data_IF_632542461984
#
_entry.id   IF_632542461984
#
_cell.length_a   1.000
_cell.length_b   1.000
_cell.length_c   1.000
_cell.angle_alpha   90.00
_cell.angle_beta   90.00
_cell.angle_gamma   90.00
#
_symmetry.space_group_name_H-M   'P 1'
#
loop_
_entity.id
_entity.type
_entity.pdbx_description
1 polymer ?
#
# COMPACT_ATOMS: atom_id res chain seq x y z
N UNK A 1 24.56 -18.40 -39.58
CA UNK A 1 23.05 -18.95 -38.89
C UNK A 1 22.66 -18.31 -37.84
N UNK A 2 22.18 -17.64 -38.06
CA UNK A 2 20.95 -16.91 -36.66
C UNK A 2 20.33 -17.77 -35.90
N UNK A 3 20.42 -18.36 -34.66
CA UNK A 3 19.43 -19.11 -34.22
C UNK A 3 18.33 -18.39 -33.42
N UNK A 4 17.07 -18.55 -33.81
CA UNK A 4 15.83 -17.77 -33.62
C UNK A 4 15.52 -18.48 -32.72
N UNK A 5 15.53 -17.90 -30.95
CA UNK A 5 15.55 -18.27 -29.61
C UNK A 5 13.70 -18.76 -29.78
N UNK A 6 13.23 -19.63 -29.97
CA UNK A 6 11.57 -19.76 -29.53
C UNK A 6 11.15 -18.92 -28.21
N UNK A 7 10.40 -17.79 -27.89
CA UNK A 7 10.14 -17.37 -26.56
C UNK A 7 8.92 -18.34 -26.48
N UNK A 8 9.03 -18.94 -25.08
CA UNK A 8 8.03 -20.03 -24.74
C UNK A 8 6.46 -19.24 -24.85
N UNK A 9 5.97 -20.57 -24.86
CA UNK A 9 4.42 -20.40 -25.06
C UNK A 9 3.44 -19.33 -24.41
N UNK A 10 3.92 -19.03 -23.24
CA UNK A 10 3.73 -18.26 -22.08
C UNK A 10 3.77 -17.15 -21.82
N UNK A 11 5.33 -16.78 -22.68
CA UNK A 11 5.32 -15.53 -23.39
C UNK A 11 4.78 -14.87 -24.27
N UNK A 12 4.30 -16.16 -24.78
CA UNK A 12 3.20 -15.80 -26.70
C UNK A 12 2.20 -15.17 -25.87
N UNK A 13 1.23 -15.89 -24.89
CA UNK A 13 -0.28 -15.08 -24.15
C UNK A 13 0.20 -14.24 -23.22
N UNK A 14 1.15 -13.76 -22.67
CA UNK A 14 1.42 -12.76 -21.71
C UNK A 14 1.71 -11.05 -23.09
N UNK A 15 2.67 -11.82 -24.33
CA UNK A 15 2.38 -10.31 -25.04
C UNK A 15 0.90 -10.25 -25.88
N UNK A 16 0.56 -11.52 -26.33
CA UNK A 16 -1.11 -11.50 -26.96
C UNK A 16 -1.76 -11.28 -26.49
N UNK A 17 -1.72 -11.32 -24.77
CA UNK A 17 -2.23 -10.91 -24.02
C UNK A 17 -2.55 -8.82 -23.93
N UNK A 18 -1.29 -8.34 -23.94
CA UNK A 18 -1.01 -7.28 -23.86
C UNK A 18 -1.17 -6.38 -25.48
N UNK A 19 -1.46 -7.33 -26.52
CA UNK A 19 -2.09 -7.03 -27.90
C UNK A 19 -3.54 -6.87 -27.85
N UNK A 20 -4.36 -7.54 -26.76
CA UNK A 20 -6.00 -6.85 -26.65
C UNK A 20 -5.93 -5.83 -25.94
N UNK A 21 -5.11 -5.33 -24.79
CA UNK A 21 -5.42 -4.23 -24.50
C UNK A 21 -4.28 -2.48 -25.30
N UNK A 22 -5.03 -2.31 -25.90
CA UNK A 22 -4.38 -1.24 -26.84
C UNK A 22 -4.23 -0.10 -26.24
N UNK A 23 -4.95 -0.20 -24.84
CA UNK A 23 -5.36 1.56 -24.05
C UNK A 23 -4.07 1.34 -22.81
N UNK A 24 -3.43 2.37 -22.94
CA UNK A 24 -2.14 2.31 -21.90
C UNK A 24 -2.39 2.20 -20.69
N UNK A 25 -3.77 1.74 -20.27
CA UNK A 25 -3.81 1.34 -18.74
C UNK A 25 -3.56 0.52 -18.49
N UNK A 26 -3.62 -0.95 -19.54
CA UNK A 26 -3.52 -2.54 -19.15
C UNK A 26 -2.47 -2.84 -19.28
N UNK A 27 -1.59 -2.05 -20.36
CA UNK A 27 -0.08 -2.57 -20.27
C UNK A 27 0.73 -3.47 -19.09
N UNK A 28 1.02 -4.53 -19.03
CA UNK A 28 2.28 -4.94 -17.90
C UNK A 28 3.12 -4.29 -17.60
N UNK A 29 3.31 -4.11 -16.23
CA UNK A 29 4.77 -3.22 -15.97
C UNK A 29 5.56 -3.51 -16.88
N UNK A 30 6.06 -5.15 -17.05
CA UNK A 30 7.71 -5.43 -17.62
C UNK A 30 7.09 -5.11 -19.32
N UNK A 31 6.31 -5.27 -20.12
CA UNK A 31 6.06 -5.13 -21.45
C UNK A 31 6.38 -3.80 -21.88
N UNK A 32 5.85 -2.53 -20.54
CA UNK A 32 6.15 -1.39 -20.54
C UNK A 32 7.86 -0.81 -20.75
N UNK A 33 8.14 -1.73 -19.81
CA UNK A 33 9.77 -1.27 -19.61
C UNK A 33 10.52 -1.77 -20.58
N UNK A 34 9.99 -2.77 -21.23
CA UNK A 34 10.56 -3.72 -22.66
C UNK A 34 10.09 -2.35 -24.01
N UNK A 35 9.60 -1.93 -23.80
CA UNK A 35 9.14 -0.93 -24.69
C UNK A 35 9.53 0.44 -24.92
N UNK A 36 9.85 0.93 -23.13
CA UNK A 36 10.48 2.37 -22.86
C UNK A 36 11.51 2.66 -23.57
N UNK A 37 11.66 4.12 -23.65
CA UNK A 37 12.94 4.59 -24.06
C UNK A 37 14.54 4.55 -22.94
N UNK A 38 14.33 3.44 -22.10
CA UNK A 38 15.20 3.24 -21.53
C UNK A 38 16.70 2.63 -22.35
N UNK A 39 17.89 2.64 -21.66
CA UNK A 39 19.25 2.24 -22.13
C UNK A 39 18.77 0.85 -22.37
N UNK A 40 19.33 0.15 -22.81
CA UNK A 40 19.13 -1.33 -23.48
C UNK A 40 20.05 -2.10 -22.09
N UNK A 41 20.95 -1.40 -21.11
CA UNK A 41 20.92 -2.06 -20.21
C UNK A 41 20.39 -2.66 -19.38
N UNK A 42 19.35 -1.24 -19.31
CA UNK A 42 18.09 -1.00 -18.07
C UNK A 42 17.11 -2.49 -18.32
N UNK A 43 17.02 -2.94 -19.50
CA UNK A 43 16.28 -3.74 -20.27
C UNK A 43 16.98 -5.33 -20.36
N UNK A 44 18.58 -5.09 -19.53
CA UNK A 44 18.81 -6.43 -19.93
C UNK A 44 17.54 -8.08 -18.75
N UNK A 45 17.87 -8.61 -19.24
CA UNK A 45 16.99 -9.49 -18.31
C UNK A 45 17.45 -9.96 -16.91
N UNK A 46 18.61 -9.46 -16.90
CA UNK A 46 19.16 -9.70 -15.38
C UNK A 46 18.63 -8.32 -14.63
N UNK A 47 18.47 -7.58 -15.31
CA UNK A 47 17.51 -5.85 -14.51
C UNK A 47 16.22 -6.45 -14.88
N UNK A 48 15.55 -6.91 -15.41
CA UNK A 48 14.29 -7.25 -14.97
C UNK A 48 13.66 -8.40 -14.29
N UNK A 49 14.80 -9.03 -14.21
CA UNK A 49 15.00 -9.94 -12.88
C UNK A 49 14.89 -9.64 -11.51
N UNK A 50 15.90 -8.74 -11.53
CA UNK A 50 15.82 -7.89 -10.07
C UNK A 50 14.52 -7.15 -10.09
N UNK A 51 13.58 -6.40 -10.78
CA UNK A 51 12.45 -5.93 -10.60
C UNK A 51 11.51 -6.56 -10.34
N UNK A 52 11.07 -7.97 -11.42
CA UNK A 52 10.18 -8.56 -10.92
C UNK A 52 10.82 -9.43 -9.58
N UNK A 53 11.50 -9.42 -8.89
CA UNK A 53 11.93 -10.01 -7.47
C UNK A 53 11.72 -8.89 -6.47
N UNK A 54 11.79 -7.46 -6.72
CA UNK A 54 11.41 -6.77 -6.00
C UNK A 54 10.13 -6.29 -5.86
N UNK A 55 9.77 -6.11 -6.74
CA UNK A 55 8.07 -6.17 -6.96
C UNK A 55 7.46 -7.24 -6.12
N UNK A 56 7.77 -8.35 -6.73
CA UNK A 56 7.32 -9.53 -5.79
C UNK A 56 7.68 -9.60 -4.40
N UNK A 57 8.58 -9.34 -4.13
CA UNK A 57 8.87 -9.39 -2.61
C UNK A 57 8.12 -8.49 -1.67
N UNK A 58 8.13 -6.81 -2.16
CA UNK A 58 7.60 -5.77 -1.72
C UNK A 58 5.91 -6.41 -1.77
N UNK A 59 5.47 -6.76 -2.69
CA UNK A 59 3.83 -7.02 -2.35
C UNK A 59 3.41 -8.00 -1.63
N UNK A 60 4.37 -8.90 -1.39
CA UNK A 60 4.02 -10.29 -0.83
C UNK A 60 3.84 -9.85 0.74
N UNK A 61 4.43 -9.74 1.26
CA UNK A 61 4.52 -9.94 3.16
C UNK A 61 3.57 -8.69 3.50
N UNK A 62 3.59 -7.62 3.15
CA UNK A 62 3.38 -6.45 3.58
C UNK A 62 1.55 -6.85 3.20
N UNK A 63 0.95 -7.28 1.94
CA UNK A 63 -0.35 -7.41 1.76
C UNK A 63 -0.97 -8.75 2.99
N UNK A 64 0.31 -9.50 2.97
CA UNK A 64 -0.01 -10.95 3.95
C UNK A 64 -0.90 -10.47 5.68
N UNK A 65 0.41 -9.65 5.97
CA UNK A 65 0.33 -8.83 7.50
C UNK A 65 -1.26 -8.00 7.24
N UNK A 66 -1.09 -7.53 6.46
CA UNK A 66 -2.44 -6.47 6.51
C UNK A 66 -3.68 -7.47 6.49
N UNK A 67 -3.94 -8.27 5.38
CA UNK A 67 -5.28 -9.33 5.17
C UNK A 67 -5.28 -10.18 6.19
N UNK A 68 -3.92 -10.89 7.04
CA UNK A 68 -3.77 -11.68 8.79
C UNK A 68 -4.20 -10.71 9.78
N UNK A 69 -4.16 -9.02 9.99
CA UNK A 69 -4.60 -8.43 10.73
C UNK A 69 -6.45 -7.97 10.38
N UNK A 70 -6.51 -7.67 9.82
CA UNK A 70 -8.45 -7.84 8.78
C UNK A 70 -9.07 -8.81 9.39
N UNK A 71 -8.38 -10.37 8.59
CA UNK A 71 -9.00 -11.42 8.78
C UNK A 71 -9.50 -11.60 10.40
N UNK A 72 -8.51 -11.80 11.33
CA UNK A 72 -8.26 -11.56 12.48
C UNK A 72 -8.89 -10.91 13.57
N UNK A 73 -9.58 -9.59 13.03
CA UNK A 73 -10.22 -8.53 13.71
C UNK A 73 -12.13 -8.87 13.34
N UNK A 74 -11.87 -9.16 12.13
CA UNK A 74 -13.44 -9.55 11.48
C UNK A 74 -13.96 -10.88 12.40
N UNK A 75 -13.02 -11.70 12.76
CA UNK A 75 -13.18 -12.98 13.33
C UNK A 75 -13.51 -13.07 15.03
N UNK A 76 -12.80 -12.26 15.80
CA UNK A 76 -12.47 -11.69 16.89
C UNK A 76 -13.22 -10.72 17.36
N UNK A 77 -13.95 -9.97 16.41
CA UNK A 77 -15.65 -8.96 16.16
C UNK A 77 -16.23 -9.15 15.89
N UNK A 78 -17.12 -10.59 15.90
CA UNK A 78 -18.04 -10.59 15.25
C UNK A 78 -19.35 -9.46 14.83
N UNK A 79 -19.09 -8.43 15.26
CA UNK A 79 -19.86 -7.20 14.46
C UNK A 79 -19.81 -6.65 13.75
N UNK A 80 -18.18 -6.37 13.53
CA UNK A 80 -17.89 -5.77 12.52
C UNK A 80 -17.80 -6.42 11.29
N UNK A 81 -17.25 -8.10 11.07
CA UNK A 81 -17.76 -9.28 10.50
C UNK A 81 -19.01 -9.14 10.27
N UNK A 82 -20.22 -8.88 10.75
CA UNK A 82 -21.51 -8.59 10.07
C UNK A 82 -21.74 -7.39 9.64
N UNK A 83 -21.56 -6.36 9.91
CA UNK A 83 -22.17 -5.35 9.27
C UNK A 83 -20.75 -4.92 8.37
N UNK A 84 -19.91 -5.78 7.53
CA UNK A 84 -19.11 -5.78 6.20
C UNK A 84 -19.95 -6.70 5.44
N UNK A 85 -20.15 -7.88 5.69
CA UNK A 85 -21.04 -9.03 5.12
C UNK A 85 -22.25 -8.48 5.01
N UNK A 86 -22.93 -7.54 5.75
CA UNK A 86 -24.40 -6.96 5.43
C UNK A 86 -23.71 -5.88 4.04
N UNK A 87 -22.66 -5.41 3.86
CA UNK A 87 -22.65 -4.47 2.92
C UNK A 87 -22.46 -5.09 1.88
N UNK A 88 -21.53 -6.11 2.10
CA UNK A 88 -20.88 -6.83 0.75
C UNK A 88 -22.16 -7.52 0.05
N UNK A 89 -22.98 -7.82 0.81
CA UNK A 89 -24.41 -8.93 0.43
C UNK A 89 -25.11 -7.44 -0.55
N UNK A 90 -25.04 -6.58 -0.52
CA UNK A 90 -26.41 -5.68 -1.68
C UNK A 90 -25.49 -5.38 -2.91
N UNK A 91 -24.04 -5.64 -2.96
CA UNK A 91 -23.62 -5.37 -4.30
C UNK A 91 -22.83 -7.09 -4.58
N UNK A 92 -22.50 -7.93 -3.85
CA UNK A 92 -22.19 -9.12 -4.27
C UNK A 92 -23.41 -10.17 -4.11
N UNK A 93 -24.35 -10.75 -4.96
CA UNK A 93 -25.29 -11.43 -5.48
C UNK A 93 -24.48 -13.02 -5.21
N UNK A 94 -23.59 -13.65 -5.90
CA UNK A 94 -22.92 -14.39 -6.10
C UNK A 94 -21.44 -14.64 -5.94
N UNK A 95 -21.23 -15.35 -4.87
CA UNK A 95 -19.13 -15.14 -4.96
C UNK A 95 -18.38 -15.70 -6.28
N UNK A 96 -19.27 -16.62 -6.84
CA UNK A 96 -18.32 -16.88 -8.00
C UNK A 96 -18.35 -15.16 -9.33
N UNK A 97 -19.25 -14.49 -8.61
CA UNK A 97 -19.50 -13.43 -10.51
C UNK A 97 -19.78 -12.19 -9.07
N UNK A 98 -18.18 -12.08 -8.85
CA UNK A 98 -17.79 -10.75 -8.05
C UNK A 98 -17.86 -9.69 -8.96
N UNK A 99 -18.28 -8.44 -8.81
CA UNK A 99 -19.12 -6.92 -9.35
C UNK A 99 -17.17 -6.48 -9.68
N UNK A 100 -17.18 -5.24 -10.40
CA UNK A 100 -16.12 -5.28 -11.00
C UNK A 100 -15.49 -4.14 -9.54
N UNK A 101 -14.05 -3.87 -10.20
CA UNK A 101 -13.20 -3.33 -8.90
C UNK A 101 -13.76 -1.74 -8.38
N UNK A 102 -14.18 -1.03 -9.76
CA UNK A 102 -14.98 0.05 -9.24
C UNK A 102 -16.20 0.23 -8.04
N UNK A 103 -16.63 -1.05 -8.55
CA UNK A 103 -18.07 -0.99 -7.86
C UNK A 103 -18.09 -1.83 -6.19
N UNK A 104 -16.64 -1.95 -6.38
CA UNK A 104 -16.30 -2.80 -4.77
C UNK A 104 -15.31 -1.45 -4.20
N UNK A 105 -14.81 -0.19 -4.67
CA UNK A 105 -14.19 0.64 -4.42
C UNK A 105 -15.06 2.22 -3.74
N UNK A 106 -16.62 1.84 -4.29
CA UNK A 106 -17.39 2.43 -3.84
C UNK A 106 -17.99 2.30 -2.44
N UNK A 107 -17.44 0.78 -1.87
CA UNK A 107 -18.22 0.45 -0.75
C UNK A 107 -17.36 0.85 0.43
N UNK A 108 -18.02 2.15 1.30
CA UNK A 108 -17.37 2.70 2.31
C UNK A 108 -16.89 2.09 3.41
N UNK A 109 -17.61 1.05 3.62
CA UNK A 109 -17.90 0.32 5.27
C UNK A 109 -16.24 -0.67 4.80
N UNK A 110 -16.43 -1.68 3.29
CA UNK A 110 -15.11 -2.15 3.09
C UNK A 110 -13.76 -1.34 3.02
N UNK A 111 -13.97 -0.07 2.27
CA UNK A 111 -12.48 1.10 2.59
C UNK A 111 -12.65 1.24 4.37
N UNK A 112 -13.00 1.12 5.04
CA UNK A 112 -12.63 1.80 6.28
C UNK A 112 -12.25 0.40 6.87
N UNK A 113 -12.56 -0.35 6.64
CA UNK A 113 -12.34 -1.83 7.17
C UNK A 113 -10.71 -2.62 6.64
N UNK A 114 -10.02 -1.77 5.45
CA UNK A 114 -9.47 -1.85 4.78
C UNK A 114 -8.08 -1.20 5.20
N UNK A 115 -9.00 0.40 5.44
CA UNK A 115 -7.94 1.24 6.18
C UNK A 115 -7.34 1.03 7.53
N UNK A 116 -8.38 0.55 8.05
CA UNK A 116 -8.18 0.01 9.79
C UNK A 116 -7.12 -1.09 9.98
N UNK A 117 -7.50 -2.03 9.13
CA UNK A 117 -6.53 -3.03 8.99
C UNK A 117 -4.94 -2.61 8.26
N UNK A 118 -4.66 -1.52 7.67
CA UNK A 118 -3.33 -0.87 7.23
C UNK A 118 -3.25 -0.38 8.05
N UNK A 119 -3.76 0.97 9.01
CA UNK A 119 -3.34 0.88 10.06
C UNK A 119 -2.83 0.34 11.31
N UNK A 120 -3.77 -0.51 11.85
CA UNK A 120 -3.41 -1.21 12.54
C UNK A 120 -2.21 -2.61 12.61
N UNK A 121 -1.94 -2.66 11.54
CA UNK A 121 -0.62 -3.73 11.34
C UNK A 121 0.50 -2.53 11.48
N UNK A 122 0.87 -1.76 12.18
CA UNK A 122 1.49 -1.09 12.76
C UNK A 122 2.04 -0.98 13.88
N UNK A 123 0.75 -1.91 14.77
CA UNK A 123 0.92 -1.54 16.26
C UNK A 123 1.49 -2.85 16.82
N UNK A 124 2.72 -2.82 17.37
CA UNK A 124 3.59 -3.43 18.11
C UNK A 124 3.35 -4.08 19.15
N UNK A 125 1.86 -3.78 19.77
CA UNK A 125 1.20 -3.51 21.23
C UNK A 125 0.60 -5.05 20.35
N UNK A 126 0.40 -5.21 19.25
CA UNK A 126 -0.29 -6.57 18.96
C UNK A 126 0.12 -8.24 18.86
N UNK A 127 0.90 -8.28 20.10
CA UNK A 127 1.53 -9.50 20.08
C UNK A 127 1.23 -10.79 19.22
N UNK A 128 -0.02 -10.81 19.30
CA UNK A 128 -0.71 -11.91 18.48
C UNK A 128 -1.21 -12.07 17.14
N UNK A 129 -0.43 -10.91 16.71
CA UNK A 129 -0.72 -10.65 14.95
C UNK A 129 0.33 -10.58 14.30
N UNK A 130 0.70 -10.52 13.27
CA UNK A 130 1.89 -10.51 12.60
C UNK A 130 2.37 -8.97 12.30
N UNK A 131 3.67 -9.08 12.64
CA UNK A 131 4.28 -7.39 12.72
C UNK A 131 5.40 -7.50 11.66
N UNK A 132 5.81 -6.56 10.86
CA UNK A 132 7.30 -6.34 10.04
C UNK A 132 7.58 -5.12 10.56
N UNK A 133 8.49 -4.93 11.49
CA UNK A 133 9.69 -4.01 12.11
C UNK A 133 10.29 -2.98 10.97
N UNK A 134 10.31 -4.04 9.58
CA UNK A 134 11.40 -3.20 8.60
C UNK A 134 10.25 -2.26 7.59
N UNK A 135 9.01 -2.37 7.93
CA UNK A 135 8.53 -1.70 7.40
C UNK A 135 7.89 0.04 7.85
N UNK A 136 8.27 -0.46 9.13
CA UNK A 136 7.67 0.72 10.02
C UNK A 136 8.50 2.11 9.84
N UNK A 137 10.12 1.62 9.66
CA UNK A 137 10.96 3.29 9.12
C UNK A 137 11.80 3.32 7.60
N UNK A 138 11.27 3.71 6.77
CA UNK A 138 11.88 3.87 5.73
C UNK A 138 13.04 5.18 5.68
N UNK A 139 14.39 5.02 6.12
CA UNK A 139 15.61 6.12 6.24
C UNK A 139 15.52 6.25 4.50
N UNK A 140 15.71 7.47 4.81
CA UNK A 140 16.20 8.69 3.73
C UNK A 140 17.90 9.14 4.25
N UNK A 141 18.76 9.24 3.04
CA UNK A 141 19.93 9.53 3.73
C UNK A 141 19.88 10.82 2.65
N UNK A 142 20.18 12.17 2.77
CA UNK A 142 20.51 13.57 1.53
C UNK A 142 21.81 13.49 1.96
N UNK A 143 22.79 12.88 0.76
CA UNK A 143 23.87 12.59 0.35
C UNK A 143 24.52 14.21 0.40
N UNK A 144 24.16 14.99 -0.52
CA UNK A 144 24.50 16.36 -1.08
C UNK A 144 24.10 17.07 -0.87
N UNK A 145 23.20 17.13 0.04
CA UNK A 145 22.56 18.39 0.60
C UNK A 145 22.64 18.67 2.12
N UNK A 146 22.89 19.92 2.72
CA UNK A 146 22.50 19.88 4.19
C UNK A 146 20.54 20.11 4.29
N UNK A 147 19.67 19.43 5.41
CA UNK A 147 18.46 19.53 4.90
C UNK A 147 17.70 20.44 6.01
N UNK A 148 17.29 21.67 6.05
CA UNK A 148 16.85 22.07 7.46
C UNK A 148 15.36 22.09 7.50
N UNK A 149 15.11 21.63 8.49
CA UNK A 149 13.92 21.90 9.23
C UNK A 149 13.50 22.66 10.03
N UNK A 150 12.27 23.23 9.10
CA UNK A 150 11.72 24.54 9.49
C UNK A 150 10.21 23.67 10.26
N UNK A 151 9.88 23.71 11.54
CA UNK A 151 8.34 23.36 11.54
C UNK A 151 8.06 24.23 13.64
N UNK A 152 7.21 23.40 13.44
CA UNK A 152 6.68 23.91 14.96
C UNK A 152 6.42 22.41 15.73
N UNK A 153 6.75 21.97 16.64
CA UNK A 153 6.19 21.23 17.86
C UNK A 153 5.41 21.71 18.84
N UNK A 154 4.68 21.24 19.62
CA UNK A 154 4.45 21.53 21.31
C UNK A 154 5.50 22.13 21.93
N UNK A 155 6.01 22.05 21.30
CA UNK A 155 7.95 22.74 22.32
C UNK A 155 7.95 24.23 21.51
N UNK A 156 7.41 24.42 20.96
CA UNK A 156 7.41 25.78 19.73
C UNK A 156 7.84 25.71 18.54
N UNK A 157 8.76 26.49 17.68
CA UNK A 157 8.69 27.11 16.60
C UNK A 157 10.67 26.63 16.59
N UNK A 158 10.78 25.88 15.87
CA UNK A 158 12.31 24.89 16.23
C UNK A 158 12.81 24.91 14.35
N UNK A 159 14.00 25.91 14.46
CA UNK A 159 14.83 25.40 13.40
C UNK A 159 16.44 24.67 13.60
N UNK A 160 16.35 23.38 12.64
CA UNK A 160 16.71 22.56 12.61
C UNK A 160 18.18 22.47 11.39
N UNK A 161 19.41 21.83 11.43
CA UNK A 161 20.55 21.69 10.38
C UNK A 161 20.53 20.67 10.69
N UNK A 162 20.17 19.48 9.87
CA UNK A 162 20.53 18.26 9.21
C UNK A 162 21.80 17.98 8.45
N UNK A 163 22.78 17.88 8.92
CA UNK A 163 24.05 17.36 7.92
C UNK A 163 24.07 16.57 7.20
N UNK A 164 24.62 16.95 5.95
CA UNK A 164 24.43 15.97 4.91
C UNK A 164 24.76 14.10 5.23
N UNK A 165 24.64 13.61 5.03
CA UNK A 165 25.26 11.87 5.06
C UNK A 165 24.37 11.37 6.55
N UNK A 166 23.75 12.19 6.83
CA UNK A 166 22.60 11.84 8.03
C UNK A 166 21.33 11.45 7.34
N UNK A 167 20.94 9.80 8.07
CA UNK A 167 19.45 8.82 7.74
C UNK A 167 18.26 10.11 8.75
N UNK A 168 17.39 10.27 8.10
CA UNK A 168 16.46 10.56 8.50
C UNK A 168 15.24 9.94 8.26
N UNK A 169 14.15 9.50 9.89
CA UNK A 169 13.07 8.21 8.86
C UNK A 169 11.75 8.76 9.13
N UNK A 170 10.59 8.61 9.35
CA UNK A 170 9.24 8.82 9.83
C UNK A 170 8.72 7.62 10.39
N UNK A 171 7.72 7.54 11.59
CA UNK A 171 7.50 6.30 11.76
C UNK A 171 5.81 6.14 11.64
N UNK A 172 5.21 5.24 10.90
CA UNK A 172 4.19 5.45 10.61
C UNK A 172 3.03 5.34 11.70
N UNK A 173 3.51 4.49 12.97
CA UNK A 173 3.17 4.04 13.67
C UNK A 173 3.06 5.33 14.88
N UNK A 174 3.64 5.85 14.98
CA UNK A 174 3.66 7.18 15.91
C UNK A 174 2.46 7.69 15.77
N UNK A 175 2.03 7.91 14.27
CA UNK A 175 1.03 8.94 13.51
C UNK A 175 -0.33 7.98 13.70
N UNK A 176 -0.23 6.98 13.71
CA UNK A 176 -1.09 5.71 13.52
C UNK A 176 -1.93 5.37 15.26
N UNK A 177 -0.74 5.78 16.11
CA UNK A 177 -1.19 5.31 17.46
C UNK A 177 -1.06 6.88 18.22
N UNK A 178 -1.26 7.88 17.65
CA UNK A 178 -1.56 9.24 18.35
C UNK A 178 -3.30 9.61 18.67
N UNK A 179 -3.41 9.93 19.70
CA UNK A 179 -4.84 9.33 20.14
C UNK A 179 -5.76 10.74 20.09
N UNK A 180 -4.77 11.81 19.47
CA UNK A 180 -5.22 13.01 19.15
C UNK A 180 -6.19 12.85 17.66
N UNK A 181 -5.41 12.01 17.05
CA UNK A 181 -5.77 11.97 15.36
C UNK A 181 -6.82 10.32 15.21
N UNK A 182 -6.23 9.34 16.20
CA UNK A 182 -6.80 8.43 16.11
C UNK A 182 -7.74 7.78 17.51
N UNK A 183 -8.64 8.55 18.45
CA UNK A 183 -9.36 8.03 19.16
C UNK A 183 -9.24 6.29 19.63
N UNK A 184 -9.26 5.80 21.32
CA UNK A 184 -8.95 4.70 21.07
C UNK A 184 -7.81 3.88 19.86
N UNK A 185 -6.88 4.23 20.01
CA UNK A 185 -5.66 3.91 18.41
C UNK A 185 -5.64 2.48 19.07
N UNK A 186 -5.49 1.72 20.04
CA UNK A 186 -5.09 0.51 19.77
C UNK A 186 -6.56 -0.65 19.47
N UNK A 187 -7.49 0.33 19.45
CA UNK A 187 -8.84 -0.48 18.89
C UNK A 187 -8.81 -0.84 17.44
N UNK A 188 -9.59 -1.64 17.44
CA UNK A 188 -9.80 -1.99 15.52
C UNK A 188 -10.87 -1.25 15.41
N UNK A 189 -11.18 -0.23 14.92
CA UNK A 189 -12.47 0.38 15.08
C UNK A 189 -12.36 0.66 13.09
N UNK A 190 -13.04 0.06 12.87
CA UNK A 190 -13.64 0.57 11.53
C UNK A 190 -14.41 2.10 11.26
N UNK A 191 -15.25 2.37 12.58
CA UNK A 191 -16.20 3.45 12.09
C UNK A 191 -15.50 4.91 12.10
N UNK A 192 -14.27 4.65 12.68
CA UNK A 192 -13.38 5.93 12.98
C UNK A 192 -13.22 6.33 11.09
N UNK A 193 -13.50 5.64 10.25
CA UNK A 193 -13.30 5.83 8.94
C UNK A 193 -14.21 6.45 8.09
N UNK A 194 -15.70 6.51 8.32
CA UNK A 194 -16.81 6.71 8.36
C UNK A 194 -17.29 8.34 8.66
N UNK A 195 -17.75 8.95 8.11
CA UNK A 195 -18.05 10.79 8.59
C UNK A 195 -19.41 10.33 9.45
N UNK A 196 -20.30 11.14 9.66
CA UNK A 196 -21.68 11.27 10.24
C UNK A 196 -22.86 10.57 9.14
N UNK A 197 -22.75 10.51 7.81
CA UNK A 197 -23.24 10.35 7.08
C UNK A 197 -23.33 8.54 6.36
N UNK A 198 -21.86 8.49 6.37
CA UNK A 198 -21.57 7.05 6.68
C UNK A 198 -20.65 6.49 5.24
N UNK A 199 -20.07 8.00 4.97
CA UNK A 199 -19.32 8.15 3.91
C UNK A 199 -17.88 7.69 4.30
N UNK A 200 -16.70 7.86 3.45
CA UNK A 200 -15.31 7.85 3.84
C UNK A 200 -15.22 8.97 4.39
N UNK A 201 -14.86 9.20 5.61
CA UNK A 201 -13.76 10.30 6.04
C UNK A 201 -12.25 10.80 5.63
N UNK A 202 -12.16 11.43 4.70
CA UNK A 202 -11.22 11.73 3.88
C UNK A 202 -10.01 12.62 4.53
N UNK A 203 -10.63 13.11 5.73
CA UNK A 203 -9.82 13.73 6.66
C UNK A 203 -9.29 13.23 7.55
N UNK A 204 -9.44 11.95 7.66
CA UNK A 204 -8.90 11.20 8.85
C UNK A 204 -7.74 10.19 7.21
N UNK A 205 -8.25 10.21 6.10
CA UNK A 205 -7.79 9.40 5.54
C UNK A 205 -6.13 10.23 5.37
N UNK A 206 -6.33 11.40 5.02
CA UNK A 206 -4.68 12.13 4.73
C UNK A 206 -3.97 11.80 6.27
N UNK A 207 -3.93 10.79 7.08
CA UNK A 207 -3.44 10.69 8.30
C UNK A 207 -3.11 8.93 8.36
N UNK A 208 -3.15 8.26 6.96
CA UNK A 208 -3.46 7.00 6.89
C UNK A 208 -1.36 6.83 6.31
N UNK A 209 -0.60 6.00 6.93
CA UNK A 209 0.72 6.86 6.19
C UNK A 209 1.72 5.44 5.91
N UNK A 210 0.42 4.62 5.79
CA UNK A 210 0.74 2.84 5.36
C UNK A 210 1.33 2.44 3.93
N UNK A 211 1.27 3.87 3.16
CA UNK A 211 2.41 3.36 1.70
C UNK A 211 2.65 4.97 1.66
N UNK A 212 3.22 5.45 2.59
CA UNK A 212 4.49 6.35 2.72
C UNK A 212 3.65 7.81 1.92
N UNK A 213 4.30 8.65 1.99
CA UNK A 213 4.15 9.97 1.28
C UNK A 213 5.18 10.61 0.42
N UNK A 214 5.03 11.58 -0.56
CA UNK A 214 5.55 12.00 -1.40
C UNK A 214 6.39 11.32 -2.55
N UNK A 215 7.49 11.70 -3.42
CA UNK A 215 8.08 10.79 -4.03
C UNK A 215 8.07 9.70 -4.11
N UNK A 216 8.42 9.02 -2.84
CA UNK A 216 8.47 7.87 -2.43
C UNK A 216 7.60 6.79 -1.95
N UNK A 217 5.98 7.45 -2.10
CA UNK A 217 5.17 6.87 -1.74
C UNK A 217 4.99 5.15 -2.42
N UNK A 218 4.63 4.22 -1.74
CA UNK A 218 4.20 2.74 -1.96
C UNK A 218 3.66 2.88 -4.18
N UNK A 219 4.51 2.18 -4.67
CA UNK A 219 3.78 1.95 -6.11
C UNK A 219 2.40 1.02 -5.93
N UNK A 220 2.65 0.07 -5.18
CA UNK A 220 1.40 -1.06 -4.90
C UNK A 220 0.51 -0.21 -4.24
N UNK A 221 -0.10 0.68 -4.30
CA UNK A 221 -1.13 0.89 -3.19
C UNK A 221 -2.66 0.92 -4.31
N UNK A 222 -2.09 0.97 -5.36
CA UNK A 222 -3.45 0.74 -5.94
C UNK A 222 -4.63 -0.60 -6.11
#
# INVERSE_FOLDING_TARGET
MATTVKKPERLKRVVLGAERHHDAKDCPMFLELLNSNLPAQEKSKQRLMYEANGATLAGSGSTAIALSNIVYNLVANPRIGHKLRSELRRKVSDSKNLPTWSTLEELPYLTAVIHEGLRSMYDPSKERLPYDPSQERLPRVATEEELIYEGGSTLGKSKYVIPRGYAISTSAHVVHSDESIFPNASQFDPERWLDRDGQRNKELERHLLSFSKGSRHCLGMQ
#
